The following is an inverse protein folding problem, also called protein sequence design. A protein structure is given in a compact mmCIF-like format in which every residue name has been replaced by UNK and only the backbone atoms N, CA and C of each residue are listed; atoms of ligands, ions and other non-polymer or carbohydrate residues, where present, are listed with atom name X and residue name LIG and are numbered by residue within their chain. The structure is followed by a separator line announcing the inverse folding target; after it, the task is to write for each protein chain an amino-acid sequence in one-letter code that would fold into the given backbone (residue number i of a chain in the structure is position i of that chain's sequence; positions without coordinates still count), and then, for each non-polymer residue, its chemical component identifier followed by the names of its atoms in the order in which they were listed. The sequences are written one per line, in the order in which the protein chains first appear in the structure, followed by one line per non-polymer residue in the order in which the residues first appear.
data_IF_210079882743
#
_entry.id   IF_210079882743
#
_cell.length_a   1.000
_cell.length_b   1.000
_cell.length_c   1.000
_cell.angle_alpha   90.00
_cell.angle_beta   90.00
_cell.angle_gamma   90.00
#
_symmetry.space_group_name_H-M   'P 1'
#
loop_
_entity.id
_entity.type
_entity.pdbx_description
1 polymer ?
#
# COMPACT_ATOMS: atom_id res chain seq x y z
N UNK A 1 6.22 -33.13 14.83
CA UNK A 1 7.17 -32.37 15.59
C UNK A 1 6.88 -30.56 15.45
N UNK A 2 6.76 -29.86 16.65
CA UNK A 2 6.13 -28.39 15.88
C UNK A 2 7.47 -28.27 15.22
N UNK A 3 7.19 -27.51 14.58
CA UNK A 3 8.39 -26.39 13.56
C UNK A 3 8.08 -25.16 14.23
N UNK A 4 9.43 -24.79 14.23
CA UNK A 4 9.36 -23.72 15.24
C UNK A 4 9.06 -22.60 14.10
N UNK A 5 9.39 -21.51 14.67
CA UNK A 5 8.35 -20.35 13.51
C UNK A 5 9.99 -19.23 13.06
N UNK A 6 11.17 -19.85 13.44
CA UNK A 6 12.46 -19.42 12.48
C UNK A 6 12.50 -20.78 11.27
N UNK A 7 12.05 -22.11 11.55
CA UNK A 7 12.08 -23.16 10.67
C UNK A 7 10.83 -22.84 9.21
N UNK A 8 9.20 -22.18 9.93
CA UNK A 8 8.27 -22.31 9.49
C UNK A 8 8.73 -20.79 8.40
N UNK A 9 9.45 -19.51 8.75
CA UNK A 9 9.50 -18.48 8.04
C UNK A 9 10.42 -18.76 7.03
N UNK A 10 11.96 -20.02 7.55
CA UNK A 10 12.54 -20.20 6.19
C UNK A 10 12.10 -20.86 5.48
N UNK A 11 11.07 -21.63 5.47
CA UNK A 11 10.13 -22.11 4.73
C UNK A 11 9.19 -21.34 3.25
N UNK A 12 9.30 -20.27 3.67
CA UNK A 12 8.49 -18.99 2.84
C UNK A 12 9.62 -18.75 1.46
N UNK A 13 11.14 -18.88 1.77
CA UNK A 13 12.08 -18.92 0.95
C UNK A 13 11.67 -17.38 0.47
N UNK A 14 11.49 -16.19 1.05
CA UNK A 14 11.85 -14.85 0.81
C UNK A 14 13.47 -14.57 0.76
N UNK A 15 13.36 -14.49 -0.91
CA UNK A 15 14.45 -14.02 -1.32
C UNK A 15 14.90 -13.47 -2.59
N UNK A 16 13.83 -13.40 -3.00
CA UNK A 16 13.77 -12.52 -4.17
C UNK A 16 12.31 -11.72 -4.49
N UNK A 17 12.22 -10.29 -3.80
CA UNK A 17 11.76 -9.34 -3.35
C UNK A 17 11.45 -8.20 -4.35
N UNK A 18 12.55 -8.57 -5.67
CA UNK A 18 12.54 -8.30 -7.00
C UNK A 18 11.98 -9.34 -7.66
N UNK A 19 10.49 -8.88 -8.54
CA UNK A 19 10.36 -9.70 -9.17
C UNK A 19 10.50 -9.95 -10.61
N UNK A 20 11.42 -10.88 -11.21
CA UNK A 20 11.78 -11.04 -12.48
C UNK A 20 10.75 -10.62 -13.34
N UNK A 21 11.58 -9.87 -14.12
CA UNK A 21 10.54 -8.87 -15.48
C UNK A 21 9.38 -10.03 -16.72
N UNK A 22 9.53 -11.50 -16.17
CA UNK A 22 8.79 -12.60 -17.13
C UNK A 22 8.16 -13.06 -15.83
N UNK A 23 8.26 -12.50 -15.08
CA UNK A 23 6.96 -13.12 -13.83
C UNK A 23 6.30 -11.73 -13.34
N UNK A 24 6.29 -10.58 -13.97
CA UNK A 24 5.22 -9.35 -14.17
C UNK A 24 4.40 -9.62 -14.81
N UNK A 25 4.75 -10.41 -15.92
CA UNK A 25 3.20 -10.86 -16.83
C UNK A 25 2.49 -11.42 -16.70
N UNK A 26 1.12 -10.92 -16.16
CA UNK A 26 -0.10 -11.86 -15.42
C UNK A 26 -0.30 -11.93 -13.83
N UNK A 27 0.57 -10.77 -13.17
CA UNK A 27 0.14 -10.47 -11.81
C UNK A 27 -1.25 -9.92 -11.83
N UNK A 28 -2.36 -10.26 -11.04
CA UNK A 28 -3.41 -10.13 -10.71
C UNK A 28 -3.33 -9.11 -8.86
N UNK A 29 -3.63 -8.15 -8.66
CA UNK A 29 -3.65 -7.54 -7.27
C UNK A 29 -4.10 -8.94 -6.54
N UNK A 30 -3.31 -8.98 -4.97
CA UNK A 30 -4.20 -9.59 -4.23
C UNK A 30 -5.61 -9.76 -4.04
N UNK A 31 -6.17 -10.63 -3.44
CA UNK A 31 -7.55 -10.38 -2.78
C UNK A 31 -7.57 -9.31 -1.41
N UNK A 32 -8.93 -8.14 -1.41
CA UNK A 32 -8.65 -7.97 -0.18
C UNK A 32 -8.94 -8.44 1.49
N UNK A 33 -8.83 -9.83 1.36
CA UNK A 33 -9.01 -10.89 2.38
C UNK A 33 -7.46 -11.07 2.64
N UNK A 34 -6.88 -11.14 1.50
CA UNK A 34 -5.44 -11.82 1.73
C UNK A 34 -4.65 -10.88 2.25
N UNK A 35 -4.90 -9.51 1.56
CA UNK A 35 -4.40 -8.19 2.00
C UNK A 35 -4.66 -8.01 3.74
N UNK A 36 -6.00 -7.69 4.07
CA UNK A 36 -6.26 -7.72 5.64
C UNK A 36 -5.78 -8.51 6.48
N UNK A 37 -6.23 -9.98 6.28
CA UNK A 37 -5.08 -11.02 6.95
C UNK A 37 -3.65 -10.73 6.94
N UNK A 38 -2.83 -10.79 5.86
CA UNK A 38 -1.83 -10.48 5.94
C UNK A 38 -1.38 -9.00 6.67
N UNK A 39 -1.61 -8.16 6.47
CA UNK A 39 -2.02 -6.71 7.73
C UNK A 39 -1.84 -6.86 8.94
N UNK A 40 -3.10 -7.51 9.07
CA UNK A 40 -3.44 -8.25 10.58
C UNK A 40 -2.50 -8.92 11.55
N UNK A 41 -1.66 -9.96 10.30
CA UNK A 41 -0.89 -10.59 10.89
C UNK A 41 0.72 -9.68 11.46
N UNK A 42 0.87 -8.94 10.12
CA UNK A 42 2.19 -8.09 10.31
C UNK A 42 1.93 -7.45 11.53
N UNK A 43 0.87 -7.02 11.70
CA UNK A 43 0.37 -5.76 13.28
C UNK A 43 0.69 -6.41 14.28
N UNK A 44 -0.05 -8.05 14.42
CA UNK A 44 -0.45 -8.56 15.47
C UNK A 44 1.62 -9.18 15.82
N UNK A 45 2.45 -9.85 15.09
CA UNK A 45 3.28 -10.20 15.09
C UNK A 45 4.51 -9.06 15.75
N UNK A 46 4.62 -8.04 15.28
CA UNK A 46 5.05 -6.85 15.00
C UNK A 46 4.71 -6.60 17.05
N UNK A 47 3.90 -6.61 17.46
CA UNK A 47 3.24 -5.28 18.69
C UNK A 47 3.56 -6.64 19.75
N UNK A 48 3.11 -7.88 19.47
CA UNK A 48 2.84 -8.79 20.96
C UNK A 48 4.29 -9.06 21.23
N UNK A 49 5.26 -8.75 20.15
CA UNK A 49 6.54 -8.86 21.46
C UNK A 49 7.14 -7.64 21.82
N UNK A 50 6.70 -6.75 21.56
CA UNK A 50 6.80 -5.29 22.09
C UNK A 50 6.39 -4.96 23.97
N UNK A 51 5.41 -5.35 23.56
CA UNK A 51 4.08 -5.21 25.11
C UNK A 51 5.23 -5.67 26.49
N UNK A 52 4.99 -5.01 27.56
CA UNK A 52 5.81 -5.54 28.91
C UNK A 52 7.27 -5.30 28.28
N UNK A 53 7.97 -4.47 27.79
CA UNK A 53 9.32 -4.80 27.43
C UNK A 53 9.57 -3.35 27.77
N UNK A 54 10.77 -2.46 27.26
CA UNK A 54 11.30 -1.08 27.31
C UNK A 54 11.05 -0.95 26.30
N UNK A 55 10.58 -1.01 24.98
CA UNK A 55 9.93 -1.13 23.74
C UNK A 55 8.22 0.02 23.63
N UNK A 56 7.28 -0.50 24.73
CA UNK A 56 6.37 -0.36 24.94
C UNK A 56 6.20 0.94 24.83
N UNK A 57 6.89 2.06 25.34
CA UNK A 57 6.53 3.61 24.86
C UNK A 57 6.80 3.68 23.41
N UNK A 58 7.41 2.68 22.85
CA UNK A 58 7.81 3.69 21.15
C UNK A 58 6.19 2.93 20.29
N UNK A 59 5.42 1.99 20.98
CA UNK A 59 4.54 1.30 20.15
C UNK A 59 3.66 2.41 19.34
N UNK A 60 3.46 3.10 20.35
CA UNK A 60 2.27 4.44 19.81
C UNK A 60 3.06 5.06 18.15
N UNK A 61 4.46 5.02 18.28
CA UNK A 61 4.89 5.93 17.11
C UNK A 61 5.34 4.80 16.05
N UNK A 62 5.70 4.01 16.09
CA UNK A 62 5.88 2.18 15.48
C UNK A 62 4.29 2.13 15.05
N UNK A 63 2.95 1.73 15.80
CA UNK A 63 2.09 1.99 14.68
C UNK A 63 1.53 2.98 13.89
N UNK A 64 2.03 4.28 14.13
CA UNK A 64 1.54 5.28 13.41
C UNK A 64 2.63 5.24 11.78
N UNK A 65 3.48 4.82 12.13
CA UNK A 65 4.75 4.55 10.99
C UNK A 65 4.05 3.35 10.66
N UNK A 66 3.92 2.63 10.80
CA UNK A 66 3.28 1.39 9.88
C UNK A 66 2.12 1.54 8.96
N UNK A 67 0.99 2.24 9.38
CA UNK A 67 -0.10 3.02 8.83
C UNK A 67 0.01 4.05 7.55
N UNK A 68 1.61 4.90 8.15
CA UNK A 68 2.22 5.54 7.12
C UNK A 68 2.81 5.11 5.82
N UNK A 69 3.27 3.99 6.32
CA UNK A 69 4.10 2.88 5.03
C UNK A 69 3.26 2.96 3.91
N UNK A 70 1.93 2.04 4.53
CA UNK A 70 0.63 1.75 3.06
C UNK A 70 0.26 3.61 2.93
N UNK A 71 -0.08 4.38 3.97
CA UNK A 71 -0.47 5.52 3.06
C UNK A 71 0.59 6.40 2.07
N UNK A 72 1.95 6.52 2.31
CA UNK A 72 2.56 6.80 1.15
C UNK A 72 2.84 6.03 -0.05
N UNK A 73 2.81 4.94 0.25
CA UNK A 73 2.54 4.26 -0.98
C UNK A 73 1.36 4.02 -2.25
N UNK A 74 0.24 4.21 -1.34
CA UNK A 74 -0.96 4.75 -2.04
C UNK A 74 -0.62 6.02 -2.88
N UNK A 75 -0.29 6.81 -2.13
CA UNK A 75 -0.26 8.39 -2.69
C UNK A 75 1.02 8.60 -3.53
N UNK A 76 2.04 7.57 -3.47
CA UNK A 76 2.80 7.91 -4.90
C UNK A 76 2.50 7.18 -5.67
N UNK A 77 1.45 6.14 -6.02
CA UNK A 77 0.72 5.76 -6.89
C UNK A 77 -0.40 6.41 -7.80
N UNK A 78 -1.35 7.24 -6.76
CA UNK A 78 -2.26 8.29 -6.70
C UNK A 78 -1.50 9.21 -8.03
N UNK A 79 -0.35 9.73 -7.54
CA UNK A 79 0.54 10.90 -8.21
C UNK A 79 1.04 10.37 -9.15
N UNK A 80 0.97 9.28 -9.31
CA UNK A 80 1.39 8.30 -11.03
C UNK A 80 0.21 8.22 -11.53
N UNK A 81 -0.69 8.13 -11.70
CA UNK A 81 -2.24 8.23 -11.88
C UNK A 81 -2.47 8.92 -12.55
N UNK A 82 -1.94 10.72 -11.79
CA UNK A 82 -2.26 12.17 -11.89
C UNK A 82 -1.68 12.49 -13.63
N UNK A 83 -0.27 11.88 -13.45
CA UNK A 83 0.65 12.41 -14.83
C UNK A 83 -0.40 11.34 -15.67
N UNK A 84 -0.13 10.12 -15.72
CA UNK A 84 -0.64 9.05 -16.38
C UNK A 84 -1.91 9.97 -16.96
N UNK A 85 -3.06 9.76 -17.12
CA UNK A 85 -4.35 10.91 -16.50
C UNK A 85 -3.95 12.15 -18.03
N UNK A 86 -3.04 13.18 -17.49
CA UNK A 86 -2.67 14.34 -18.35
C UNK A 86 -2.16 13.78 -19.73
N UNK A 87 -0.98 12.54 -19.78
CA UNK A 87 -0.39 12.41 -20.44
C UNK A 87 -1.79 11.43 -21.40
N UNK A 88 -2.36 10.33 -21.05
CA UNK A 88 -3.97 10.02 -22.15
C UNK A 88 -4.73 11.19 -22.41
N UNK A 89 -4.56 12.36 -21.87
CA UNK A 89 -5.17 12.98 -21.94
C UNK A 89 -4.76 13.95 -23.32
N UNK A 90 -3.61 14.10 -23.13
CA UNK A 90 -2.93 14.79 -24.07
C UNK A 90 -2.89 13.80 -25.69
N UNK A 91 -2.43 12.88 -25.22
CA UNK A 91 -2.85 11.55 -26.93
C UNK A 91 -4.01 11.82 -26.77
N UNK A 92 -5.23 11.92 -26.47
CA UNK A 92 -6.25 12.46 -26.85
C UNK A 92 -6.98 13.23 -27.66
N UNK A 93 -6.07 14.46 -27.26
CA UNK A 93 -6.28 15.15 -27.96
C UNK A 93 -5.41 15.52 -29.04
N UNK A 94 -4.56 15.16 -29.46
CA UNK A 94 -3.76 15.10 -30.42
C UNK A 94 -3.80 13.74 -31.50
N UNK A 95 -4.97 13.25 -31.49
CA UNK A 95 -5.30 11.69 -31.75
C UNK A 95 -5.75 12.02 -33.68
N UNK A 96 -4.53 11.51 -34.15
CA UNK A 96 -4.16 11.70 -35.67
C UNK A 96 -5.16 10.25 -36.50
N UNK A 97 -5.17 9.37 -36.09
CA UNK A 97 -6.23 8.43 -36.51
C UNK A 97 -5.03 7.37 -37.03
N UNK A 98 -3.64 7.09 -36.50
CA UNK A 98 -2.66 6.27 -36.97
C UNK A 98 -3.12 5.28 -35.24
N UNK A 99 -2.25 3.84 -36.12
CA UNK A 99 -2.24 2.47 -35.20
C UNK A 99 -1.41 2.78 -34.09
N UNK A 100 0.01 3.27 -34.68
CA UNK A 100 0.43 3.43 -33.22
C UNK A 100 0.42 4.62 -32.02
N UNK A 101 -0.55 5.17 -32.71
CA UNK A 101 -1.11 6.75 -31.57
C UNK A 101 -2.16 5.97 -30.98
N UNK A 102 -3.06 5.35 -31.20
CA UNK A 102 -3.76 4.49 -30.74
C UNK A 102 -3.67 3.09 -30.01
N UNK A 103 -1.97 2.44 -30.41
CA UNK A 103 -1.72 1.57 -29.03
C UNK A 103 -1.28 2.21 -28.27
N UNK A 104 -0.35 3.21 -28.42
CA UNK A 104 0.18 4.22 -27.52
C UNK A 104 -0.75 4.55 -26.17
N UNK A 105 -2.16 5.24 -26.84
CA UNK A 105 -3.07 5.34 -25.72
C UNK A 105 -3.94 4.05 -24.59
N UNK A 106 -4.08 3.07 -25.73
CA UNK A 106 -4.15 1.67 -24.65
C UNK A 106 -3.13 1.63 -23.57
N UNK A 107 -1.82 1.66 -24.35
CA UNK A 107 -0.99 0.94 -23.45
C UNK A 107 -0.87 1.94 -22.01
N UNK A 108 -1.30 3.39 -22.13
CA UNK A 108 -1.41 4.21 -21.31
C UNK A 108 -2.45 3.79 -20.19
N UNK A 109 -3.56 4.08 -21.03
CA UNK A 109 -4.39 3.01 -20.23
C UNK A 109 -4.81 2.34 -19.03
N UNK A 110 -3.95 1.51 -20.02
CA UNK A 110 -3.88 -0.46 -18.87
C UNK A 110 -2.96 0.16 -18.02
N UNK A 111 -1.65 1.19 -18.27
CA UNK A 111 -0.85 0.95 -17.09
C UNK A 111 -1.63 1.88 -15.76
N UNK A 112 -2.33 2.72 -15.98
CA UNK A 112 -3.12 3.49 -15.57
C UNK A 112 -4.18 2.81 -14.41
N UNK A 113 -4.45 1.96 -15.33
CA UNK A 113 -5.57 0.65 -14.52
C UNK A 113 -4.74 -0.19 -13.38
N UNK A 114 -3.48 -0.29 -13.77
CA UNK A 114 -2.89 -1.45 -13.01
C UNK A 114 -1.84 -0.77 -11.73
N UNK A 115 -1.69 0.65 -12.45
CA UNK A 115 -1.49 1.63 -10.74
C UNK A 115 -2.46 1.69 -10.27
N UNK A 116 -3.84 2.12 -10.68
CA UNK A 116 -5.09 2.55 -9.60
C UNK A 116 -5.23 0.86 -8.98
N UNK A 117 -5.24 -0.23 -9.74
CA UNK A 117 -5.48 -1.42 -8.68
C UNK A 117 -4.57 -1.49 -7.62
N UNK A 118 -3.08 -1.48 -7.60
CA UNK A 118 -2.34 -1.30 -6.72
C UNK A 118 -2.34 -0.11 -5.47
N UNK A 119 -2.73 0.87 -6.08
CA UNK A 119 -3.08 2.22 -5.17
C UNK A 119 -4.49 1.76 -4.08
N UNK A 120 -5.25 1.15 -4.76
CA UNK A 120 -6.35 0.18 -4.27
C UNK A 120 -6.29 -0.89 -3.00
N UNK A 121 -4.95 -1.65 -3.22
CA UNK A 121 -4.46 -2.63 -2.48
C UNK A 121 -4.10 -2.00 -1.29
N UNK A 122 -3.01 -0.63 -1.28
CA UNK A 122 -2.18 -0.20 -0.38
C UNK A 122 -3.60 0.79 0.45
N UNK A 123 -4.23 1.19 -0.05
CA UNK A 123 -5.34 1.64 0.69
C UNK A 123 -6.36 1.17 1.78
N UNK A 124 -6.27 -0.22 1.19
CA UNK A 124 -7.07 -1.10 1.97
C UNK A 124 -6.16 -1.83 3.38
N UNK A 125 -5.14 -1.82 2.28
CA UNK A 125 -3.80 -2.14 3.81
C UNK A 125 -3.82 -0.99 4.98
N UNK A 126 -3.83 0.28 4.60
CA UNK A 126 -3.57 1.90 5.21
C UNK A 126 -4.79 1.70 6.18
N UNK A 127 -6.42 1.22 5.69
CA UNK A 127 -7.45 1.36 6.49
C UNK A 127 -7.37 -0.33 7.45
N UNK A 128 -6.96 -1.04 7.05
CA UNK A 128 -6.94 -2.26 8.35
C UNK A 128 -5.78 -1.71 9.08
N UNK A 129 -4.82 -1.51 8.86
CA UNK A 129 -4.10 -1.02 9.78
C UNK A 129 -3.99 0.33 10.95
N UNK A 130 -5.08 1.03 10.43
CA UNK A 130 -5.40 2.64 10.97
C UNK A 130 -6.56 1.95 11.94
N UNK A 131 -6.94 0.84 11.62
CA UNK A 131 -8.34 0.10 12.76
C UNK A 131 -7.99 -0.37 13.67
N UNK A 132 -6.65 -0.84 13.67
CA UNK A 132 -5.71 -1.33 14.34
C UNK A 132 -5.12 -0.60 15.50
N UNK A 133 -4.86 0.41 14.84
CA UNK A 133 -4.31 1.36 15.25
C UNK A 133 -5.29 2.19 16.70
N UNK A 134 -6.38 2.50 15.94
CA UNK A 134 -7.36 3.24 16.75
C UNK A 134 -7.78 2.54 17.97
N UNK A 135 -8.36 0.95 17.38
CA UNK A 135 -8.55 0.08 18.59
C UNK A 135 -7.35 -0.17 19.31
N UNK A 136 -5.89 -0.14 19.00
CA UNK A 136 -5.21 -0.56 20.38
C UNK A 136 -4.84 0.60 21.30
N UNK A 137 -4.62 1.98 20.40
CA UNK A 137 -4.38 3.47 21.08
C UNK A 137 -5.18 4.46 21.50
N UNK A 138 -6.88 4.39 21.24
CA UNK A 138 -7.94 4.58 21.55
C UNK A 138 -7.53 6.22 20.29
N UNK A 139 -6.75 6.21 19.92
CA UNK A 139 -6.65 7.55 18.86
C UNK A 139 -6.72 7.04 17.28
N UNK A 140 -7.17 8.04 16.77
CA UNK A 140 -7.79 8.00 14.98
C UNK A 140 -6.59 8.33 15.13
N UNK A 141 -5.54 7.53 13.44
CA UNK A 141 -4.55 8.12 12.89
C UNK A 141 -4.80 9.24 12.25
N UNK A 142 -3.62 10.54 12.35
CA UNK A 142 -3.57 11.27 10.96
C UNK A 142 -2.99 11.78 10.58
N UNK A 143 -2.91 11.43 9.22
CA UNK A 143 -1.54 11.82 8.34
C UNK A 143 -0.77 13.08 8.70
N UNK A 144 0.73 13.05 8.85
CA UNK A 144 1.48 13.70 9.04
C UNK A 144 1.49 14.92 7.63
N UNK A 145 1.21 14.70 6.91
CA UNK A 145 1.13 15.66 5.38
C UNK A 145 -0.33 15.61 5.32
N UNK A 146 -0.84 16.52 5.02
CA UNK A 146 -2.35 16.50 4.76
C UNK A 146 -3.22 17.77 5.61
N UNK A 147 -3.56 18.83 4.95
CA UNK A 147 -3.99 20.27 5.78
C UNK A 147 -4.59 19.87 7.44
N UNK A 148 -3.95 20.50 8.22
CA UNK A 148 -3.97 20.44 9.35
C UNK A 148 -5.24 21.62 9.31
N UNK A 149 -6.65 21.91 8.84
CA UNK A 149 -7.67 22.58 9.41
C UNK A 149 -7.45 22.42 11.20
N UNK A 150 -6.48 23.38 11.62
CA UNK A 150 -6.93 23.41 13.17
C UNK A 150 -8.08 23.69 13.56
N UNK A 151 -8.79 22.77 14.09
CA UNK A 151 -10.14 23.51 14.94
C UNK A 151 -9.53 24.12 15.68
N UNK A 152 -9.16 25.56 15.56
CA UNK A 152 -9.26 26.34 16.83
C UNK A 152 -10.29 26.88 17.62
N UNK A 153 -10.24 26.45 18.80
CA UNK A 153 -11.21 26.58 20.00
C UNK A 153 -11.31 27.99 19.83
N UNK A 154 -12.78 28.25 19.68
CA UNK A 154 -14.00 29.26 20.10
C UNK A 154 -14.97 28.85 21.34
#
# INVERSE_FOLDING_TARGET
MTTSLAAALAALELGHLEPRAEDVSGMCPPSTEALEQTTTAIWSDLFATLQNTSLERDIEEMGWGLVNLFHRAAAKKHATIDRLTDEIRLLIAEQDGSEINTANLEDKIDLAKKIEEAATCYEHMRDTAAAHYIRETGRSWIPSTGNRISLGVT
#
